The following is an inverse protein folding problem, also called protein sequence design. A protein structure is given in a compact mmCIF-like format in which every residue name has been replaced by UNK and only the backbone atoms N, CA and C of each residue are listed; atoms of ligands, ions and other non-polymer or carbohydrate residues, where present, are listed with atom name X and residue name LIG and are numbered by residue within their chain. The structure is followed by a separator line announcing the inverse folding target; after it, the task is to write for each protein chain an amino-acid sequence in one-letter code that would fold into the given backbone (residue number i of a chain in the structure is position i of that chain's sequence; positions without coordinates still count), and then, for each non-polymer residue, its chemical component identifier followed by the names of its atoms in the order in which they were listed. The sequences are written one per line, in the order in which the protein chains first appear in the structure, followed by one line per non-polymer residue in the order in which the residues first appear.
data_IF_674261949521
#
_entry.id   IF_674261949521
#
_cell.length_a   1.000
_cell.length_b   1.000
_cell.length_c   1.000
_cell.angle_alpha   90.00
_cell.angle_beta   90.00
_cell.angle_gamma   90.00
#
_symmetry.space_group_name_H-M   'P 1'
#
loop_
_entity.id
_entity.type
_entity.pdbx_description
1 polymer ?
#
# COMPACT_ATOMS: atom_id res chain seq x y z
N UNK A 1 8.23 23.16 17.12
CA UNK A 1 7.40 22.35 16.18
C UNK A 1 7.23 20.83 17.21
N UNK A 2 6.39 20.75 17.75
CA UNK A 2 6.20 19.38 17.89
C UNK A 2 6.15 18.19 16.86
N UNK A 3 6.59 17.55 16.82
CA UNK A 3 6.59 15.85 16.37
C UNK A 3 5.21 15.56 16.67
N UNK A 4 4.50 15.29 15.49
CA UNK A 4 3.07 14.91 15.80
C UNK A 4 3.15 14.00 16.67
N UNK A 5 2.32 13.21 17.47
CA UNK A 5 1.82 12.07 18.17
C UNK A 5 1.96 10.96 17.05
N UNK A 6 2.51 9.86 17.32
CA UNK A 6 2.64 8.18 16.04
C UNK A 6 0.80 7.98 16.38
N UNK A 7 0.38 8.47 14.99
CA UNK A 7 -1.26 7.37 15.28
C UNK A 7 -0.72 5.92 15.54
N UNK A 8 -1.40 5.36 16.62
CA UNK A 8 -1.50 4.31 16.60
C UNK A 8 -2.35 3.94 15.99
N UNK A 9 -2.38 2.70 15.29
CA UNK A 9 -3.18 1.96 14.93
C UNK A 9 -3.38 0.47 14.93
N UNK A 10 -4.98 0.13 15.09
CA UNK A 10 -4.79 -0.99 15.77
C UNK A 10 -5.50 -2.25 14.38
N UNK A 11 -4.75 -2.94 14.26
CA UNK A 11 -5.22 -3.63 12.63
C UNK A 11 -6.33 -4.56 13.10
N UNK A 12 -6.09 -5.37 13.92
CA UNK A 12 -7.27 -6.28 15.22
C UNK A 12 -8.14 -5.49 14.88
N UNK A 13 -8.06 -4.39 15.20
CA UNK A 13 -9.74 -3.53 15.45
C UNK A 13 -10.67 -3.55 14.22
N UNK A 14 -9.90 -3.03 13.40
CA UNK A 14 -10.38 -2.76 12.05
C UNK A 14 -10.58 -4.05 11.18
N UNK A 15 -9.96 -5.03 11.51
CA UNK A 15 -10.61 -6.57 10.91
C UNK A 15 -11.79 -7.23 11.84
N UNK A 16 -12.30 -6.73 12.75
CA UNK A 16 -12.65 -7.89 13.74
C UNK A 16 -14.03 -8.23 12.77
N UNK A 17 -14.70 -7.14 12.55
CA UNK A 17 -15.70 -7.30 11.68
C UNK A 17 -15.45 -8.89 10.39
N UNK A 18 -14.49 -8.99 9.89
CA UNK A 18 -14.31 -9.59 8.46
C UNK A 18 -13.86 -10.80 9.28
N UNK A 19 -13.31 -10.89 10.90
CA UNK A 19 -12.68 -12.40 11.20
C UNK A 19 -13.97 -13.15 11.65
N UNK A 20 -15.38 -12.61 11.68
CA UNK A 20 -16.37 -13.53 11.87
C UNK A 20 -17.22 -14.16 10.52
N UNK A 21 -16.49 -13.35 9.79
CA UNK A 21 -16.94 -13.94 8.41
C UNK A 21 -15.51 -14.99 7.88
N UNK A 22 -15.77 -16.04 8.09
CA UNK A 22 -14.69 -17.53 8.17
C UNK A 22 -15.55 -18.28 6.41
N UNK A 23 -14.54 -17.91 5.42
CA UNK A 23 -15.43 -18.56 3.85
C UNK A 23 -14.70 -19.89 3.97
N UNK A 24 -15.22 -20.91 3.44
CA UNK A 24 -14.74 -21.88 3.42
C UNK A 24 -14.19 -22.22 2.27
N UNK A 25 -15.09 -21.60 0.99
CA UNK A 25 -13.99 -21.54 -0.52
C UNK A 25 -14.88 -20.04 -0.81
N UNK A 26 -13.46 -19.13 -1.13
CA UNK A 26 -13.53 -18.39 -1.86
C UNK A 26 -14.89 -17.99 -3.46
N UNK A 27 -14.57 -19.05 -3.98
CA UNK A 27 -15.45 -18.83 -4.66
C UNK A 27 -17.46 -19.19 -4.24
N UNK A 28 -17.29 -19.21 -3.04
CA UNK A 28 -18.28 -19.64 -2.91
C UNK A 28 -18.90 -18.24 -1.65
N UNK A 29 -17.94 -17.61 -1.71
CA UNK A 29 -18.32 -15.98 -0.94
C UNK A 29 -19.25 -14.81 -1.33
N UNK A 30 -20.19 -14.43 -0.67
CA UNK A 30 -21.29 -13.61 -0.61
C UNK A 30 -20.32 -12.24 -1.01
N UNK A 31 -20.09 -12.51 -2.65
CA UNK A 31 -19.20 -11.20 -2.94
C UNK A 31 -19.88 -9.56 -2.39
N UNK A 32 -21.17 -9.63 -2.52
CA UNK A 32 -21.78 -8.22 -2.07
C UNK A 32 -21.51 -7.72 -0.78
N UNK A 33 -22.21 -8.79 0.48
CA UNK A 33 -21.13 -8.88 1.62
C UNK A 33 -19.83 -8.07 2.04
N UNK A 34 -19.28 -9.43 1.75
CA UNK A 34 -17.64 -9.17 0.87
C UNK A 34 -17.33 -7.53 0.91
N UNK A 35 -17.80 -6.98 -0.08
CA UNK A 35 -17.34 -6.15 -0.56
C UNK A 35 -17.60 -4.84 0.77
N UNK A 36 -18.82 -4.94 1.08
CA UNK A 36 -19.30 -4.00 1.99
C UNK A 36 -18.53 -3.93 3.18
N UNK A 37 -17.93 -5.39 3.71
CA UNK A 37 -17.20 -5.35 5.25
C UNK A 37 -15.80 -5.09 5.07
N UNK A 38 -15.15 -5.21 3.68
CA UNK A 38 -13.88 -5.04 3.35
C UNK A 38 -14.15 -3.10 2.83
N UNK A 39 -15.13 -2.70 2.33
CA UNK A 39 -15.42 -0.78 2.42
C UNK A 39 -15.28 -0.49 3.47
N UNK A 40 -16.24 -1.18 4.33
CA UNK A 40 -16.12 -0.51 5.95
C UNK A 40 -14.91 -0.59 7.03
N UNK A 41 -14.07 -1.36 6.75
CA UNK A 41 -12.46 -1.57 7.22
C UNK A 41 -11.51 -0.48 6.75
N UNK A 42 -11.85 -0.69 5.03
CA UNK A 42 -11.18 0.40 4.45
C UNK A 42 -11.14 1.64 5.16
N UNK A 43 -12.55 2.21 4.93
CA UNK A 43 -13.09 3.66 5.02
C UNK A 43 -12.31 3.84 6.57
N UNK A 44 -12.38 3.10 7.66
CA UNK A 44 -12.01 3.48 8.58
C UNK A 44 -10.06 3.55 8.55
N UNK A 45 -9.34 3.04 8.25
CA UNK A 45 -8.23 3.14 7.53
C UNK A 45 -7.53 4.34 6.70
N UNK A 46 -8.88 4.54 6.37
CA UNK A 46 -8.59 5.91 5.35
C UNK A 46 -8.55 7.23 6.11
N UNK A 47 -9.16 7.41 7.00
CA UNK A 47 -9.29 8.50 8.13
C UNK A 47 -7.76 9.05 8.47
N UNK A 48 -6.96 7.88 8.93
CA UNK A 48 -5.50 7.96 9.61
C UNK A 48 -4.24 8.14 8.42
N UNK A 49 -4.89 7.86 7.54
CA UNK A 49 -3.41 7.95 5.97
C UNK A 49 -4.38 9.66 5.72
N UNK A 50 -5.30 9.89 6.21
CA UNK A 50 -5.42 11.59 5.50
C UNK A 50 -4.83 12.57 6.71
N UNK A 51 -4.91 11.92 7.96
CA UNK A 51 -4.24 12.87 9.03
C UNK A 51 -2.66 12.72 8.74
N UNK A 52 -2.28 11.17 8.22
CA UNK A 52 -0.93 11.80 8.21
C UNK A 52 -0.28 12.16 6.99
N UNK A 53 -1.08 12.22 5.85
CA UNK A 53 -1.09 12.91 5.01
C UNK A 53 -1.13 14.85 5.28
N UNK A 54 -1.76 15.33 5.88
CA UNK A 54 -2.20 16.94 6.34
C UNK A 54 -0.59 17.10 6.84
N UNK A 55 -0.66 16.11 8.32
CA UNK A 55 0.56 16.18 8.95
C UNK A 55 1.48 16.84 8.48
N UNK A 56 2.22 15.98 7.27
CA UNK A 56 3.30 16.60 6.47
C UNK A 56 3.10 17.64 5.12
N UNK A 57 2.51 18.57 5.53
CA UNK A 57 1.67 19.47 4.49
C UNK A 57 1.76 19.34 2.97
N UNK A 58 1.01 18.38 2.88
CA UNK A 58 0.40 17.61 1.68
C UNK A 58 -1.51 18.85 1.70
N UNK A 59 -1.17 19.28 0.84
CA UNK A 59 -2.92 19.67 0.63
C UNK A 59 -3.78 18.59 0.27
N UNK A 60 -4.09 18.31 1.42
CA UNK A 60 -5.48 16.84 0.93
C UNK A 60 -6.47 17.08 -0.65
N UNK A 61 -6.31 17.92 -0.65
CA UNK A 61 -7.54 18.78 -2.27
C UNK A 61 -6.56 17.63 -3.28
N UNK A 62 -5.07 18.15 -3.34
CA UNK A 62 -4.37 17.61 -3.91
C UNK A 62 -4.12 15.74 -4.60
N UNK A 63 -5.08 14.94 -3.37
CA UNK A 63 -4.89 13.46 -3.61
C UNK A 63 -6.45 13.16 -3.40
N UNK A 64 -6.62 12.04 -4.71
CA UNK A 64 -7.24 11.73 -4.74
C UNK A 64 -8.10 10.35 -4.01
N UNK A 65 -8.92 10.14 -3.21
CA UNK A 65 -9.31 8.96 -2.84
C UNK A 65 -10.53 8.09 -2.54
N UNK A 66 -10.44 7.06 -3.30
CA UNK A 66 -11.94 6.47 -3.50
C UNK A 66 -11.56 4.89 -3.38
N UNK A 67 -12.81 3.92 -2.70
CA UNK A 67 -13.01 3.07 -2.51
C UNK A 67 -13.54 2.23 -4.20
N UNK A 68 -12.76 1.11 -5.23
CA UNK A 68 -13.09 0.63 -5.86
C UNK A 68 -13.57 -0.90 -5.48
N UNK A 69 -14.76 -1.36 -5.44
CA UNK A 69 -14.96 -2.62 -5.30
C UNK A 69 -14.61 -3.96 -6.29
N UNK A 70 -14.09 -5.10 -6.26
CA UNK A 70 -13.84 -6.00 -7.55
C UNK A 70 -14.56 -7.00 -7.03
N UNK A 71 -15.75 -6.83 -7.68
CA UNK A 71 -16.92 -7.89 -8.16
C UNK A 71 -16.39 -8.85 -8.74
N UNK A 72 -15.12 -9.54 -9.61
CA UNK A 72 -14.40 -10.40 -9.89
C UNK A 72 -13.53 -11.13 -9.22
N UNK A 73 -12.64 -10.52 -7.94
CA UNK A 73 -11.76 -11.23 -7.29
C UNK A 73 -12.09 -11.04 -5.90
N UNK A 74 -12.96 -12.49 -5.32
CA UNK A 74 -13.03 -12.65 -3.76
C UNK A 74 -12.43 -12.76 -2.93
N UNK A 75 -10.94 -12.68 -3.54
CA UNK A 75 -9.61 -12.91 -2.64
C UNK A 75 -9.30 -11.36 -2.05
N UNK A 76 -10.01 -10.40 -3.20
CA UNK A 76 -9.36 -9.32 -2.72
C UNK A 76 -10.82 -8.63 -3.43
N UNK A 77 -11.75 -8.29 -2.51
CA UNK A 77 -12.99 -7.59 -2.49
C UNK A 77 -13.32 -6.09 -3.11
N UNK A 78 -12.32 -5.81 -2.68
CA UNK A 78 -11.74 -4.64 -2.94
C UNK A 78 -10.83 -3.31 -2.85
N UNK A 79 -10.76 -2.04 -3.40
CA UNK A 79 -9.13 -1.60 -3.08
C UNK A 79 -9.53 0.21 -2.98
N UNK A 80 -9.06 0.30 -1.71
CA UNK A 80 -8.61 1.93 -1.57
C UNK A 80 -7.71 2.43 -2.27
N UNK A 81 -7.80 3.65 -2.91
CA UNK A 81 -6.65 3.96 -3.86
C UNK A 81 -6.61 5.78 -3.57
N UNK A 82 -4.78 5.83 -2.41
CA UNK A 82 -5.09 7.41 -2.78
C UNK A 82 -3.74 7.66 -3.78
N UNK A 83 -4.39 8.80 -4.77
CA UNK A 83 -3.48 9.06 -6.05
C UNK A 83 -3.35 10.97 -5.99
N UNK A 84 -2.42 11.06 -6.65
CA UNK A 84 -2.55 12.73 -7.19
C UNK A 84 -3.78 13.12 -8.32
N UNK A 85 -4.48 14.15 -7.80
CA UNK A 85 -5.50 14.82 -8.49
C UNK A 85 -4.45 15.39 -9.29
N UNK A 86 -4.63 14.57 -10.70
CA UNK A 86 -4.36 14.92 -12.08
C UNK A 86 -6.09 16.22 -12.24
N UNK A 87 -5.65 17.58 -12.74
CA UNK A 87 -6.63 18.28 -13.02
C UNK A 87 -7.58 17.87 -13.78
N UNK A 88 -8.78 17.20 -13.54
CA UNK A 88 -10.05 17.60 -14.50
C UNK A 88 -10.95 16.78 -14.49
N UNK A 89 -11.32 15.54 -13.48
CA UNK A 89 -12.42 14.73 -13.34
C UNK A 89 -13.12 15.42 -12.02
N UNK A 90 -14.16 15.73 -12.00
CA UNK A 90 -15.41 15.74 -11.13
C UNK A 90 -15.45 14.01 -10.44
N UNK A 91 -15.45 12.82 -11.59
CA UNK A 91 -16.05 11.63 -11.07
C UNK A 91 -14.41 11.16 -11.25
N UNK A 92 -13.78 9.83 -10.36
CA UNK A 92 -12.61 9.87 -10.61
C UNK A 92 -13.39 8.46 -10.48
N UNK A 93 -13.09 7.61 -11.83
CA UNK A 93 -12.96 6.29 -12.34
C UNK A 93 -11.60 4.97 -11.53
N UNK A 94 -11.83 3.90 -11.50
CA UNK A 94 -10.60 3.11 -11.88
C UNK A 94 -9.58 3.09 -12.41
N UNK A 95 -10.42 3.78 -13.83
CA UNK A 95 -8.84 3.66 -14.96
C UNK A 95 -7.86 4.68 -14.22
N UNK A 96 -8.08 5.97 -13.83
CA UNK A 96 -7.96 7.10 -13.70
C UNK A 96 -6.37 6.79 -12.54
N UNK A 97 -7.38 5.96 -11.37
CA UNK A 97 -6.36 5.42 -9.79
C UNK A 97 -5.34 4.47 -10.62
N UNK A 98 -5.63 3.47 -11.30
CA UNK A 98 -4.91 3.17 -11.87
C UNK A 98 -3.90 3.20 -12.65
N UNK A 99 -4.04 4.16 -13.45
CA UNK A 99 -3.48 4.61 -14.10
C UNK A 99 -2.16 5.76 -13.98
N UNK A 100 -2.49 6.21 -12.31
CA UNK A 100 -1.97 7.30 -12.14
C UNK A 100 -0.29 7.49 -11.87
N UNK A 101 0.37 7.88 -11.78
CA UNK A 101 1.85 8.05 -12.05
C UNK A 101 2.44 7.32 -10.90
N UNK A 102 1.73 7.68 -9.61
CA UNK A 102 1.83 6.61 -8.76
C UNK A 102 0.80 7.08 -7.56
N UNK A 103 1.10 5.58 -7.15
CA UNK A 103 -0.74 5.74 -5.93
C UNK A 103 0.31 4.22 -4.81
N UNK A 104 -0.95 5.28 -3.47
CA UNK A 104 -0.86 4.14 -2.38
C UNK A 104 -2.35 3.44 -2.48
N UNK A 105 -2.19 1.57 -2.34
CA UNK A 105 -3.36 1.49 -2.71
C UNK A 105 -3.37 0.81 -1.45
N UNK A 106 -4.84 0.53 -0.68
CA UNK A 106 -4.97 -0.98 0.16
C UNK A 106 -6.21 -1.84 0.29
N UNK A 107 -6.06 -2.85 0.88
CA UNK A 107 -6.61 -4.00 0.36
C UNK A 107 -6.76 -4.93 1.53
N UNK A 108 -7.70 -5.66 1.37
CA UNK A 108 -8.18 -6.72 2.79
C UNK A 108 -8.24 -8.24 1.66
N UNK A 109 -7.72 -8.70 2.44
CA UNK A 109 -8.26 -10.12 1.94
C UNK A 109 -9.09 -10.91 3.02
N UNK A 110 -9.81 -11.87 2.16
CA UNK A 110 -10.75 -12.47 3.72
C UNK A 110 -9.96 -13.60 4.73
N UNK A 111 -10.98 -13.79 5.18
CA UNK A 111 -10.99 -14.85 6.40
C UNK A 111 -11.27 -16.15 5.33
N UNK A 112 -10.30 -17.07 4.86
CA UNK A 112 -10.23 -18.38 4.36
C UNK A 112 -9.63 -19.43 5.59
N UNK A 113 -10.72 -20.87 5.23
CA UNK A 113 -10.25 -22.28 5.57
C UNK A 113 -9.69 -23.09 4.60
N UNK A 114 -8.32 -23.51 4.81
CA UNK A 114 -7.95 -24.47 4.00
C UNK A 114 -8.36 -26.44 4.05
N UNK A 115 -7.84 -26.78 3.39
CA UNK A 115 -8.07 -28.09 3.12
C UNK A 115 -8.29 -28.75 4.22
N UNK A 116 -6.95 -28.64 5.41
CA UNK A 116 -6.57 -29.04 6.45
C UNK A 116 -7.74 -28.75 7.78
N UNK A 117 -8.27 -27.79 7.56
CA UNK A 117 -9.36 -27.09 8.12
C UNK A 117 -8.84 -26.01 9.35
N UNK A 118 -7.60 -25.47 9.24
CA UNK A 118 -6.97 -24.34 9.03
C UNK A 118 -7.34 -23.30 9.16
N UNK A 119 -7.32 -22.27 9.83
CA UNK A 119 -8.06 -20.72 9.64
C UNK A 119 -7.22 -19.69 9.44
N UNK A 120 -6.90 -19.48 8.21
CA UNK A 120 -6.08 -17.41 8.10
C UNK A 120 -7.36 -16.29 8.26
N UNK A 121 -7.01 -15.98 9.21
CA UNK A 121 -7.71 -15.04 9.37
C UNK A 121 -7.99 -13.59 8.33
N UNK A 122 -8.55 -13.02 7.93
CA UNK A 122 -8.44 -11.43 7.36
C UNK A 122 -7.38 -11.23 7.82
N UNK A 123 -7.01 -10.06 6.46
CA UNK A 123 -5.68 -9.05 6.60
C UNK A 123 -5.64 -8.18 5.27
N UNK A 124 -4.69 -7.19 6.05
CA UNK A 124 -4.72 -6.06 4.72
C UNK A 124 -3.45 -6.48 3.81
N UNK A 125 -3.67 -6.04 2.79
CA UNK A 125 -2.53 -5.64 1.85
C UNK A 125 -1.81 -3.90 1.11
N UNK A 126 -0.84 -3.78 1.90
CA UNK A 126 -0.57 -1.91 1.72
C UNK A 126 0.29 -1.95 0.63
N UNK A 127 -0.08 -1.49 -0.97
CA UNK A 127 0.96 -1.02 -1.98
C UNK A 127 1.75 -0.10 -2.29
N UNK A 128 2.63 0.27 -2.62
CA UNK A 128 3.04 1.97 -3.28
C UNK A 128 3.36 1.69 -4.86
N UNK A 129 2.76 1.97 -5.49
CA UNK A 129 2.68 1.70 -7.00
C UNK A 129 3.49 2.51 -7.62
N UNK A 130 4.11 2.50 -8.52
CA UNK A 130 4.39 3.45 -9.50
C UNK A 130 4.75 3.14 -10.69
N UNK A 131 4.71 4.20 -11.82
CA UNK A 131 4.62 4.29 -13.10
C UNK A 131 5.93 4.78 -13.48
N UNK A 132 6.56 5.04 -14.98
CA UNK A 132 8.21 4.72 -15.27
C UNK A 132 8.01 6.03 -15.00
N UNK A 133 7.32 7.14 -15.30
CA UNK A 133 7.70 8.66 -15.21
C UNK A 133 7.78 9.21 -13.66
N UNK A 134 7.23 8.02 -12.68
CA UNK A 134 6.96 8.29 -11.07
C UNK A 134 8.70 7.52 -9.99
N UNK A 135 8.77 6.82 -11.22
CA UNK A 135 10.11 6.06 -10.95
C UNK A 135 11.51 7.03 -10.53
N UNK A 136 11.26 7.69 -11.65
CA UNK A 136 12.48 8.68 -11.68
C UNK A 136 12.53 9.60 -10.67
N UNK A 137 11.59 10.26 -9.85
CA UNK A 137 10.99 11.22 -8.67
C UNK A 137 12.13 10.43 -7.58
N UNK A 138 11.93 9.35 -7.60
CA UNK A 138 12.63 8.74 -6.32
C UNK A 138 14.25 8.49 -6.40
N UNK A 139 14.86 9.11 -8.00
CA UNK A 139 16.51 8.98 -7.99
C UNK A 139 16.87 10.53 -7.31
N UNK A 140 15.67 11.38 -7.48
CA UNK A 140 16.03 12.91 -6.80
C UNK A 140 15.72 13.11 -5.98
N UNK A 141 14.63 12.15 -4.47
CA UNK A 141 14.70 12.48 -3.59
C UNK A 141 16.18 12.68 -2.37
N UNK A 142 16.27 13.12 -1.73
CA UNK A 142 16.92 14.07 -0.70
C UNK A 142 17.37 12.12 -0.07
N UNK A 143 18.44 12.48 0.14
CA UNK A 143 19.28 11.00 1.05
C UNK A 143 18.26 11.10 2.82
N UNK A 144 18.14 12.37 3.41
CA UNK A 144 17.41 12.67 4.57
C UNK A 144 15.78 11.97 4.33
N UNK A 145 15.04 11.68 3.12
CA UNK A 145 13.61 11.13 3.47
C UNK A 145 14.46 9.49 3.90
N UNK A 146 15.35 9.17 2.68
CA UNK A 146 15.46 7.76 3.10
C UNK A 146 16.25 7.34 4.25
N UNK A 147 16.98 8.24 4.85
CA UNK A 147 17.38 7.97 6.26
C UNK A 147 16.44 8.43 7.38
N UNK A 148 15.77 8.89 7.25
CA UNK A 148 14.49 9.32 8.26
C UNK A 148 13.58 7.64 7.86
N UNK A 149 13.13 7.50 6.89
CA UNK A 149 12.43 6.39 7.06
C UNK A 149 12.98 4.85 7.44
N UNK A 150 14.30 4.73 6.87
CA UNK A 150 15.42 3.80 7.55
C UNK A 150 15.13 3.72 9.12
N UNK A 151 15.37 5.06 9.67
CA UNK A 151 15.57 5.06 11.07
C UNK A 151 14.24 4.99 11.62
N UNK A 152 12.77 5.35 11.02
CA UNK A 152 11.28 4.59 12.08
C UNK A 152 11.37 3.46 11.59
N UNK A 153 12.26 2.47 10.97
CA UNK A 153 11.94 1.21 10.70
C UNK A 153 13.42 0.13 11.53
N UNK A 154 14.21 1.21 11.69
CA UNK A 154 15.68 0.46 12.54
C UNK A 154 15.40 0.24 13.98
N UNK A 155 14.76 1.16 14.25
CA UNK A 155 14.32 1.05 15.76
C UNK A 155 12.82 0.15 16.13
N UNK A 156 12.84 -0.81 15.35
CA UNK A 156 11.79 -2.02 15.32
C UNK A 156 12.43 -3.34 14.36
N UNK A 157 11.64 -4.30 15.33
CA UNK A 157 12.42 -5.65 14.12
C UNK A 157 11.51 -5.17 12.62
N UNK A 158 12.29 -5.71 11.77
CA UNK A 158 11.71 -5.48 10.25
C UNK A 158 10.57 -6.83 10.52
N UNK A 159 9.32 -6.96 10.10
CA UNK A 159 8.50 -7.86 9.82
C UNK A 159 8.74 -8.84 8.73
N UNK A 160 8.21 -10.08 8.81
CA UNK A 160 8.24 -10.88 7.42
C UNK A 160 7.13 -10.67 6.60
N UNK A 161 7.37 -10.79 5.76
CA UNK A 161 7.02 -9.98 4.48
C UNK A 161 6.59 -8.80 3.91
N UNK A 162 7.85 -8.26 4.50
CA UNK A 162 8.50 -7.17 3.93
C UNK A 162 9.45 -7.51 2.52
N UNK A 163 8.39 -7.53 1.56
CA UNK A 163 8.60 -7.80 0.23
C UNK A 163 8.96 -6.56 -1.00
N UNK A 164 9.72 -6.65 -1.61
CA UNK A 164 10.33 -5.70 -3.04
C UNK A 164 9.44 -6.43 -3.80
N UNK A 165 8.48 -6.73 -3.84
CA UNK A 165 8.01 -7.61 -5.48
C UNK A 165 8.70 -6.89 -6.72
N UNK A 166 9.83 -7.03 -7.65
CA UNK A 166 9.81 -7.07 -8.73
C UNK A 166 9.03 -9.09 -9.07
N UNK A 167 8.62 -8.71 -9.86
CA UNK A 167 7.64 -10.36 -10.37
C UNK A 167 9.05 -11.67 -10.52
N UNK A 168 10.03 -11.34 -10.14
CA UNK A 168 10.88 -12.53 -10.25
C UNK A 168 11.59 -12.78 -9.22
N UNK A 169 12.27 -11.84 -7.77
CA UNK A 169 12.70 -12.37 -7.12
C UNK A 169 12.54 -11.15 -5.83
N UNK A 170 12.48 -11.42 -4.10
CA UNK A 170 12.48 -11.28 -3.17
C UNK A 170 13.82 -10.60 -2.96
N UNK A 171 13.97 -9.16 -2.74
CA UNK A 171 14.95 -8.60 -1.97
C UNK A 171 14.50 -8.42 -0.73
N UNK A 172 15.35 -8.87 0.82
CA UNK A 172 15.25 -8.18 2.16
C UNK A 172 15.97 -7.32 2.31
N UNK A 173 15.58 -6.17 3.03
CA UNK A 173 15.60 -4.51 3.48
C UNK A 173 16.14 -4.51 5.08
N UNK A 174 17.22 -4.77 6.05
CA UNK A 174 17.67 -3.55 5.86
C UNK A 174 19.79 -3.39 6.03
N UNK A 175 20.81 -2.93 5.43
CA UNK A 175 21.18 -1.53 5.57
C UNK A 175 21.15 -0.48 3.76
N UNK A 176 20.83 0.47 3.90
CA UNK A 176 20.85 1.41 2.54
C UNK A 176 19.79 1.26 1.85
N UNK A 177 18.67 1.59 2.68
CA UNK A 177 17.15 1.77 1.85
C UNK A 177 17.06 2.66 0.06
N UNK A 178 17.53 3.75 0.24
CA UNK A 178 18.24 4.33 -1.05
C UNK A 178 18.62 3.82 -1.81
N UNK A 179 19.51 2.83 -2.06
CA UNK A 179 20.16 1.99 -2.99
C UNK A 179 19.72 0.74 -3.34
N UNK A 180 18.49 0.20 -2.53
CA UNK A 180 17.86 -0.98 -2.72
C UNK A 180 16.60 -0.82 -3.47
N UNK A 181 16.03 0.90 -3.06
CA UNK A 181 15.13 1.53 -4.13
C UNK A 181 15.49 1.55 -5.47
N UNK A 182 16.59 2.21 -5.73
CA UNK A 182 17.47 2.47 -6.86
C UNK A 182 17.62 1.32 -7.52
N UNK A 183 17.95 0.57 -6.95
CA UNK A 183 18.26 -0.87 -7.65
C UNK A 183 16.95 -1.83 -8.28
N UNK A 184 15.94 -1.09 -7.15
CA UNK A 184 14.49 -2.02 -7.46
C UNK A 184 14.25 -1.63 -9.03
N UNK A 185 14.02 -0.09 -8.86
CA UNK A 185 13.76 1.09 -10.05
C UNK A 185 14.42 0.90 -11.17
N UNK A 186 15.63 0.27 -10.67
CA UNK A 186 16.37 0.21 -12.71
C UNK A 186 16.18 -1.33 -12.77
N UNK A 187 16.21 -2.54 -12.31
CA UNK A 187 15.51 -3.72 -12.45
C UNK A 187 14.68 -3.53 -13.09
N UNK A 188 13.10 -2.75 -12.47
CA UNK A 188 12.07 -2.84 -13.19
C UNK A 188 12.11 -2.13 -14.63
N UNK A 189 12.81 -0.89 -14.78
CA UNK A 189 13.37 -0.47 -16.05
C UNK A 189 13.78 -1.25 -17.29
N UNK A 190 14.47 -2.21 -16.49
CA UNK A 190 15.34 -3.45 -17.50
C UNK A 190 14.28 -4.31 -17.83
N UNK A 191 13.51 -4.79 -17.02
CA UNK A 191 12.31 -5.55 -17.09
C UNK A 191 11.42 -5.46 -18.32
N UNK A 192 11.17 -4.39 -17.89
CA UNK A 192 10.39 -4.05 -19.10
C UNK A 192 10.73 -3.37 -20.18
N UNK A 193 12.05 -2.68 -20.18
CA UNK A 193 12.37 -2.47 -21.88
C UNK A 193 12.80 -3.96 -22.64
N UNK A 194 13.06 -4.93 -21.63
CA UNK A 194 13.13 -6.14 -22.60
C UNK A 194 11.85 -6.59 -22.85
N UNK A 195 10.76 -6.73 -22.02
CA UNK A 195 9.39 -7.19 -22.45
C UNK A 195 8.70 -6.69 -23.47
N UNK A 196 8.97 -6.04 -23.79
CA UNK A 196 8.38 -4.85 -25.36
C UNK A 196 6.77 -4.43 -25.05
N UNK A 197 6.32 -4.49 -23.81
CA UNK A 197 4.83 -4.25 -23.10
C UNK A 197 4.58 -2.94 -22.89
N UNK A 198 3.49 -2.22 -23.37
CA UNK A 198 3.53 -0.62 -23.11
C UNK A 198 3.27 -0.25 -21.84
N UNK A 199 3.08 -1.32 -21.16
CA UNK A 199 2.63 -0.59 -20.10
C UNK A 199 4.00 -1.19 -18.73
N UNK A 200 4.40 0.11 -17.94
CA UNK A 200 5.08 0.05 -17.04
C UNK A 200 4.35 -0.09 -15.80
N UNK A 201 5.04 -1.14 -14.56
CA UNK A 201 4.43 -0.88 -13.20
C UNK A 201 5.63 -1.29 -12.39
N UNK A 202 5.87 -0.62 -11.45
CA UNK A 202 6.94 -1.10 -9.94
C UNK A 202 6.47 -0.92 -9.29
N UNK A 203 6.14 -2.04 -8.45
CA UNK A 203 5.53 -2.44 -6.60
C UNK A 203 6.54 -1.37 -6.05
N UNK A 204 7.15 -0.75 -5.08
CA UNK A 204 7.88 -0.27 -4.74
C UNK A 204 7.92 -0.45 -2.98
N UNK A 205 6.71 -0.60 -2.78
CA UNK A 205 6.81 -0.94 -1.34
C UNK A 205 5.48 -1.93 -1.00
N UNK A 206 5.63 -3.19 -0.60
CA UNK A 206 4.49 -3.96 -0.11
C UNK A 206 4.50 -4.75 1.29
N UNK A 207 3.39 -4.65 1.41
CA UNK A 207 3.07 -5.03 2.60
C UNK A 207 1.91 -6.23 2.93
N UNK A 208 1.92 -7.33 3.51
CA UNK A 208 0.99 -8.06 3.54
C UNK A 208 1.40 -8.56 4.68
N UNK A 209 0.00 -8.10 5.47
CA UNK A 209 -0.82 -8.62 7.15
C UNK A 209 -1.14 -10.05 7.08
N UNK A 210 -0.29 -10.70 7.78
CA UNK A 210 -0.81 -12.25 8.42
C UNK A 210 -0.97 -12.75 9.49
N UNK A 211 -1.77 -13.26 10.16
CA UNK A 211 -1.84 -13.17 12.06
C UNK A 211 -0.18 -13.81 12.47
N UNK A 212 0.55 -14.58 11.73
CA UNK A 212 1.89 -15.34 11.81
C UNK A 212 3.39 -14.46 12.56
N UNK A 213 2.90 -13.33 11.80
CA UNK A 213 3.75 -11.85 12.33
C UNK A 213 3.07 -10.86 13.29
N UNK A 214 3.45 -10.37 14.08
CA UNK A 214 3.16 -9.53 15.17
C UNK A 214 2.31 -7.95 14.65
N UNK A 215 1.33 -7.40 14.81
CA UNK A 215 0.80 -6.44 15.07
C UNK A 215 1.46 -4.94 15.28
N UNK A 216 2.09 -5.21 15.84
CA UNK A 216 3.37 -3.99 16.18
C UNK A 216 4.17 -3.23 15.06
N UNK A 217 4.04 -4.03 14.36
CA UNK A 217 4.90 -3.25 13.32
C UNK A 217 3.82 -2.15 11.81
N UNK A 218 2.77 -2.60 12.09
CA UNK A 218 2.04 -2.33 11.02
C UNK A 218 1.69 -1.09 10.73
N UNK A 219 1.77 -0.13 11.67
CA UNK A 219 1.58 1.61 12.09
C UNK A 219 3.33 1.83 11.55
N UNK A 220 3.91 1.47 11.88
CA UNK A 220 5.45 2.11 11.14
C UNK A 220 5.57 1.55 9.62
N UNK A 221 4.97 0.67 8.95
CA UNK A 221 4.66 0.51 7.98
C UNK A 221 4.25 0.99 6.29
N UNK A 222 2.72 1.50 7.60
CA UNK A 222 2.30 2.38 6.92
C UNK A 222 2.46 3.66 7.00
N UNK A 223 3.02 3.94 7.93
CA UNK A 223 3.41 5.44 8.28
C UNK A 223 4.90 5.55 7.41
N UNK A 224 5.47 4.58 7.09
CA UNK A 224 6.73 4.54 5.72
C UNK A 224 6.30 4.96 4.78
N UNK A 225 5.26 3.82 4.35
CA UNK A 225 4.45 4.14 2.73
C UNK A 225 4.06 5.36 2.53
N UNK A 226 3.10 6.23 3.69
CA UNK A 226 2.61 7.44 3.63
C UNK A 226 3.64 8.08 3.31
N UNK A 227 4.81 8.17 4.07
CA UNK A 227 6.20 9.35 4.07
C UNK A 227 6.28 9.20 2.59
N UNK A 228 6.87 7.71 2.06
CA UNK A 228 7.65 7.42 1.03
C UNK A 228 6.59 8.52 0.08
N UNK A 229 4.89 8.25 -0.15
CA UNK A 229 3.89 8.46 -0.86
C UNK A 229 4.69 10.13 -1.49
N UNK A 230 4.13 10.83 -0.12
CA UNK A 230 4.13 12.25 0.33
C UNK A 230 5.65 12.57 -0.18
N UNK A 231 6.46 12.01 -0.23
CA UNK A 231 7.93 12.53 -0.57
C UNK A 231 7.90 12.71 -1.94
N UNK A 232 7.34 11.87 -2.09
CA UNK A 232 7.18 11.68 -4.74
C UNK A 232 6.62 12.78 -4.86
N UNK A 233 4.88 12.84 -4.14
CA UNK A 233 4.05 13.94 -4.24
C UNK A 233 4.52 14.88 -4.17
N UNK A 234 5.89 15.75 -3.06
CA UNK A 234 5.96 17.06 -2.87
C UNK A 234 7.32 16.89 -4.10
N UNK A 235 7.88 15.97 -4.71
CA UNK A 235 9.11 16.01 -5.29
C UNK A 235 7.94 15.99 -7.35
N UNK A 236 7.03 15.48 -7.47
CA UNK A 236 6.55 15.78 -8.30
C UNK A 236 5.85 16.83 -8.75
N UNK A 237 5.83 17.91 -7.49
CA UNK A 237 5.37 19.46 -7.99
C UNK A 237 6.23 20.42 -7.88
N UNK A 238 7.87 19.95 -7.68
CA UNK A 238 8.54 20.91 -7.83
C UNK A 238 8.82 21.01 -9.12
#
# INVERSE_FOLDING_TARGET
MTSPSPISIDPIKLLQPLSTYIVEDLSNADISATATLAASALSELAEPILKMLTSVGTDTDDIALHFFPDPDDPSTPGNLFFWPTTRTSRDSTFADASSAEYSLRAAVFLSERDDYGAVYPAGFNLLLKMEASACELVRDLPASVFEKLEFALKGSSLPSGFEFLDDIQHLPLMPGMRRQFLKAITRAHEVTAKSKRREFEAVMLNYIWDETEPHKDFSAVLSTMVSLFVAIHQQAKR
#
